data_IF_720155953542
#
_entry.id   IF_720155953542
#
_cell.length_a   1.000
_cell.length_b   1.000
_cell.length_c   1.000
_cell.angle_alpha   90.00
_cell.angle_beta   90.00
_cell.angle_gamma   90.00
#
_symmetry.space_group_name_H-M   'P 1'
#
loop_
_entity.id
_entity.type
_entity.pdbx_description
1 polymer ?
#
# COMPACT_ATOMS: atom_id res chain seq x y z
N UNK A 1 -4.76 -1.03 20.88
CA UNK A 1 -6.13 -2.37 21.55
C UNK A 1 -6.82 -2.86 20.75
N UNK A 2 -7.55 -3.57 20.99
CA UNK A 2 -8.19 -4.71 20.18
C UNK A 2 -7.75 -5.52 19.71
N UNK A 3 -6.98 -5.87 19.17
CA UNK A 3 -6.45 -6.60 18.55
C UNK A 3 -5.06 -7.74 19.05
N UNK A 4 -5.63 -8.89 19.72
CA UNK A 4 -4.91 -10.30 20.32
C UNK A 4 -3.66 -10.37 19.27
N UNK A 5 -2.84 -10.62 20.26
CA UNK A 5 -1.58 -10.57 19.47
C UNK A 5 -1.33 -12.11 18.92
N UNK A 6 -2.13 -12.34 17.97
CA UNK A 6 -1.68 -13.61 17.00
C UNK A 6 -0.43 -13.69 16.60
N UNK A 7 0.54 -15.11 17.27
CA UNK A 7 1.82 -15.11 16.91
C UNK A 7 2.10 -15.31 15.68
N UNK A 8 1.15 -15.76 14.88
CA UNK A 8 0.88 -16.14 13.48
C UNK A 8 0.18 -15.07 12.50
N UNK A 9 0.08 -13.47 12.79
CA UNK A 9 -0.17 -12.96 12.11
C UNK A 9 1.31 -12.16 11.70
N UNK A 10 1.15 -12.41 10.11
CA UNK A 10 2.90 -11.52 9.47
C UNK A 10 2.92 -10.62 9.93
N UNK A 11 3.50 -10.16 10.98
CA UNK A 11 3.50 -9.00 10.92
C UNK A 11 4.35 -7.96 10.62
N UNK A 12 5.41 -8.96 9.99
CA UNK A 12 6.49 -8.45 8.66
C UNK A 12 6.04 -7.85 7.53
N UNK A 13 5.07 -8.83 6.83
CA UNK A 13 4.26 -8.90 6.10
C UNK A 13 2.98 -7.24 5.92
N UNK A 14 2.68 -7.34 6.82
CA UNK A 14 1.35 -5.97 7.13
C UNK A 14 2.64 -5.04 7.12
N UNK A 15 3.40 -4.88 8.21
CA UNK A 15 4.54 -3.64 8.33
C UNK A 15 5.04 -3.20 6.78
N UNK A 16 5.60 -4.28 5.62
CA UNK A 16 5.72 -3.65 4.50
C UNK A 16 4.89 -3.48 3.67
N UNK A 17 3.52 -3.83 3.54
CA UNK A 17 2.58 -3.75 2.97
C UNK A 17 1.77 -1.67 3.12
N UNK A 18 2.14 -1.47 4.77
CA UNK A 18 2.32 -0.29 5.20
C UNK A 18 2.99 0.69 4.70
N UNK A 19 4.52 0.18 5.00
CA UNK A 19 5.74 1.26 4.19
C UNK A 19 5.13 1.51 2.82
N UNK A 20 4.60 0.56 2.30
CA UNK A 20 4.79 0.74 0.50
C UNK A 20 3.45 1.72 0.35
N UNK A 21 2.21 1.50 1.28
CA UNK A 21 1.34 2.51 0.64
C UNK A 21 1.48 3.69 1.49
N UNK A 22 2.05 4.14 2.58
CA UNK A 22 2.97 5.20 2.75
C UNK A 22 3.69 5.74 1.72
N UNK A 23 4.57 5.31 1.44
CA UNK A 23 5.40 5.62 0.05
C UNK A 23 4.37 5.86 -1.59
N UNK A 24 3.72 5.62 -1.64
CA UNK A 24 2.65 5.47 -2.43
C UNK A 24 2.06 6.94 -2.41
N UNK A 25 1.20 6.64 -1.11
CA UNK A 25 0.84 8.37 -1.00
C UNK A 25 1.58 9.42 -1.15
N UNK A 26 2.62 9.20 -0.49
CA UNK A 26 3.94 10.15 -0.82
C UNK A 26 4.23 10.81 -2.10
N UNK A 27 4.77 10.14 -3.11
CA UNK A 27 4.09 10.23 -4.25
C UNK A 27 3.47 10.67 -4.76
N UNK A 28 1.80 9.95 -4.72
CA UNK A 28 0.97 10.81 -5.09
C UNK A 28 0.25 12.15 -4.95
N UNK A 29 0.67 12.22 -3.42
CA UNK A 29 0.96 13.72 -3.41
C UNK A 29 1.66 14.65 -3.74
N UNK A 30 2.96 13.87 -4.23
CA UNK A 30 4.00 15.01 -4.84
C UNK A 30 3.65 15.53 -6.24
N UNK A 31 3.13 14.07 -7.16
CA UNK A 31 2.34 14.34 -8.10
C UNK A 31 1.37 15.35 -8.43
N UNK A 32 0.38 15.24 -7.32
CA UNK A 32 -0.61 15.89 -7.60
C UNK A 32 -0.42 17.32 -7.32
N UNK A 33 0.59 17.71 -6.31
CA UNK A 33 1.36 18.98 -6.03
C UNK A 33 1.90 19.54 -7.55
N UNK A 34 2.38 18.70 -7.80
CA UNK A 34 3.23 18.82 -9.20
C UNK A 34 2.03 19.63 -10.57
N UNK A 35 1.46 18.87 -10.41
CA UNK A 35 0.29 19.03 -11.91
C UNK A 35 -0.41 19.82 -11.20
N UNK A 36 -0.90 20.27 -9.94
CA UNK A 36 -1.56 21.80 -9.81
C UNK A 36 -0.42 22.55 -10.22
N UNK A 37 0.48 22.24 -9.62
CA UNK A 37 1.50 23.69 -9.84
C UNK A 37 1.50 24.17 -11.84
N UNK A 38 1.42 22.84 -12.74
CA UNK A 38 1.83 23.23 -13.86
C UNK A 38 0.43 23.34 -14.87
N UNK A 39 -0.36 22.51 -14.10
CA UNK A 39 -1.62 22.56 -15.07
C UNK A 39 -2.65 23.06 -14.84
N UNK A 40 -2.84 23.50 -13.67
CA UNK A 40 -3.77 23.93 -12.37
C UNK A 40 -4.70 23.35 -12.67
N UNK A 41 -4.57 21.52 -13.11
CA UNK A 41 -5.51 20.89 -12.72
C UNK A 41 -5.13 19.92 -11.74
N UNK A 42 -6.23 19.69 -10.83
CA UNK A 42 -5.78 18.60 -9.60
C UNK A 42 -5.60 16.68 -10.43
N UNK A 43 -5.17 15.82 -9.95
CA UNK A 43 -5.02 14.61 -10.84
C UNK A 43 -6.18 14.25 -9.67
N UNK A 44 -6.21 14.63 -8.46
CA UNK A 44 -7.10 13.97 -7.52
C UNK A 44 -7.81 15.22 -6.87
N UNK A 45 -9.10 15.19 -7.33
CA UNK A 45 -10.02 16.38 -6.56
C UNK A 45 -10.98 15.80 -5.43
N UNK A 46 -11.28 14.62 -5.79
CA UNK A 46 -12.19 13.24 -4.77
C UNK A 46 -10.69 12.88 -3.97
N UNK A 47 -11.26 13.50 -2.04
CA UNK A 47 -10.68 12.67 -1.65
C UNK A 47 -10.97 10.66 -1.42
N UNK A 48 -11.92 10.67 -1.78
CA UNK A 48 -12.80 8.96 -1.95
C UNK A 48 -11.60 8.48 -2.81
N UNK A 49 -11.59 8.59 -4.15
CA UNK A 49 -10.40 7.98 -5.14
C UNK A 49 -9.15 8.08 -4.42
N UNK A 50 -8.51 8.58 -3.55
CA UNK A 50 -7.33 8.79 -2.83
C UNK A 50 -7.56 7.78 -2.18
N UNK A 51 -8.46 7.57 -1.11
CA UNK A 51 -8.30 6.23 0.28
C UNK A 51 -8.55 5.05 -0.81
N UNK A 52 -9.37 5.19 -1.94
CA UNK A 52 -9.50 3.67 -2.57
C UNK A 52 -8.59 3.27 -3.21
N UNK A 53 -7.45 4.50 -3.83
CA UNK A 53 -6.22 3.85 -4.43
C UNK A 53 -4.75 3.23 -3.71
N UNK A 54 -5.09 3.76 -2.34
CA UNK A 54 -4.30 3.54 -1.22
C UNK A 54 -4.63 2.24 -0.67
N UNK A 55 -5.96 1.77 -0.58
CA UNK A 55 -6.79 0.46 -0.44
C UNK A 55 -6.25 -0.28 -1.12
N UNK A 56 -6.47 0.15 -2.31
CA UNK A 56 -5.89 -0.90 -3.57
C UNK A 56 -4.54 -1.38 -3.41
N UNK A 57 -3.20 -0.78 -3.49
CA UNK A 57 -1.78 -0.86 -2.92
C UNK A 57 -1.78 -1.21 -1.89
N UNK A 58 -2.84 -1.36 -0.67
CA UNK A 58 -2.00 -1.92 0.59
C UNK A 58 -2.39 -3.54 0.39
N UNK A 59 -3.70 -3.90 0.08
CA UNK A 59 -3.63 -5.06 -0.64
C UNK A 59 -3.63 -5.67 -1.75
N UNK A 60 -3.34 -4.99 -2.69
CA UNK A 60 -1.99 -5.20 -3.78
C UNK A 60 -0.64 -5.67 -3.21
N UNK A 61 0.03 -5.09 -2.39
CA UNK A 61 0.89 -5.21 -1.44
C UNK A 61 0.92 -6.56 -0.94
N UNK A 62 -0.21 -6.43 0.51
CA UNK A 62 -0.05 -8.04 0.85
C UNK A 62 -0.53 -9.20 0.35
N UNK A 63 -1.46 -9.11 -0.99
CA UNK A 63 -1.46 -10.30 -1.77
C UNK A 63 -0.03 -10.25 -2.51
N UNK A 64 0.62 -9.41 -3.22
CA UNK A 64 2.19 -9.97 -3.82
C UNK A 64 2.86 -10.56 -2.61
N UNK A 65 2.77 -9.72 -1.74
CA UNK A 65 3.69 -10.64 -0.40
C UNK A 65 3.60 -12.21 -0.43
N UNK A 66 2.52 -12.33 0.10
CA UNK A 66 1.78 -13.79 0.59
C UNK A 66 1.99 -14.59 -0.81
N UNK A 67 1.77 -14.05 -1.74
CA UNK A 67 2.09 -15.19 -3.00
C UNK A 67 3.71 -15.64 -3.17
N UNK A 68 4.46 -14.74 -3.02
CA UNK A 68 6.27 -14.39 -3.22
C UNK A 68 6.29 -15.58 -1.93
N UNK A 69 5.73 -15.24 -0.55
CA UNK A 69 6.18 -16.36 0.20
C UNK A 69 5.67 -17.25 0.40
N UNK A 70 4.50 -17.60 -0.59
CA UNK A 70 3.95 -19.10 -0.97
C UNK A 70 4.97 -19.49 -1.85
N UNK A 71 5.22 -18.98 -2.88
CA UNK A 71 6.19 -19.20 -3.87
C UNK A 71 7.64 -19.98 -3.73
N UNK A 72 7.90 -18.99 -2.37
CA UNK A 72 9.41 -19.35 -1.64
C UNK A 72 9.38 -20.63 -0.79
N UNK A 73 8.28 -20.77 -0.21
CA UNK A 73 7.62 -22.14 0.50
C UNK A 73 8.00 -23.55 -0.04
N UNK A 74 7.85 -23.19 -1.55
CA UNK A 74 7.59 -24.01 -2.55
C UNK A 74 9.26 -24.49 -3.14
N UNK A 75 10.31 -23.76 -2.99
CA UNK A 75 11.91 -23.93 -3.42
C UNK A 75 12.17 -24.43 -2.62
N UNK A 76 12.08 -25.02 -1.61
CA UNK A 76 12.77 -25.03 -0.37
C UNK A 76 12.42 -26.89 -0.08
N UNK A 77 10.90 -27.64 -0.37
CA UNK A 77 11.09 -28.61 -0.33
C UNK A 77 10.89 -29.68 -1.24
#
# INVERSE_FOLDING_TARGET
MFFKNDQNADKRSTDIATSATFIFWCLLFLLNMGSEMIFEVAVVEDSSIMLFSGLAVFFGTLYAVKYYRKNQKRKFS
#
